data_IF_967153581828
#
_entry.id   IF_967153581828
#
_cell.length_a   1.000
_cell.length_b   1.000
_cell.length_c   1.000
_cell.angle_alpha   90.00
_cell.angle_beta   90.00
_cell.angle_gamma   90.00
#
_symmetry.space_group_name_H-M   'P 1'
#
loop_
_entity.id
_entity.type
_entity.pdbx_description
1 polymer ?
#
# COMPACT_ATOMS: atom_id res chain seq x y z
N UNK A 1 -22.93 -53.63 -40.07
CA UNK A 1 -22.54 -52.48 -39.93
C UNK A 1 -21.99 -51.94 -38.14
N UNK A 2 -20.96 -52.00 -38.21
CA UNK A 2 -20.78 -51.77 -36.44
C UNK A 2 -20.30 -50.11 -36.25
N UNK A 3 -21.12 -49.30 -35.71
CA UNK A 3 -20.87 -47.79 -35.24
C UNK A 3 -19.87 -48.34 -33.78
N UNK A 4 -18.90 -47.40 -33.89
CA UNK A 4 -17.79 -47.08 -33.19
C UNK A 4 -18.11 -45.90 -32.32
N UNK A 5 -18.75 -45.66 -31.43
CA UNK A 5 -18.81 -44.20 -31.00
C UNK A 5 -17.67 -44.24 -30.19
N UNK A 6 -17.07 -42.92 -31.02
CA UNK A 6 -15.81 -42.67 -30.21
C UNK A 6 -16.27 -41.43 -28.85
N UNK A 7 -15.76 -41.63 -28.10
CA UNK A 7 -15.97 -40.83 -26.85
C UNK A 7 -14.95 -40.13 -26.57
N UNK A 8 -15.19 -38.55 -27.00
CA UNK A 8 -14.13 -37.62 -27.20
C UNK A 8 -14.03 -36.95 -25.49
N UNK A 9 -13.21 -37.12 -24.58
CA UNK A 9 -12.61 -36.79 -23.82
C UNK A 9 -12.39 -35.79 -23.31
N UNK A 10 -13.07 -34.25 -23.08
CA UNK A 10 -12.82 -33.23 -22.93
C UNK A 10 -12.26 -32.88 -21.96
N UNK A 11 -10.52 -33.06 -21.39
CA UNK A 11 -9.91 -32.11 -20.76
C UNK A 11 -9.85 -30.57 -20.53
N UNK A 12 -11.17 -30.43 -19.66
CA UNK A 12 -10.99 -28.74 -19.04
C UNK A 12 -9.66 -28.63 -18.62
N UNK A 13 -8.96 -28.01 -18.54
CA UNK A 13 -7.05 -27.46 -17.91
C UNK A 13 -8.27 -26.40 -17.64
N UNK A 14 -8.62 -26.42 -16.21
CA UNK A 14 -8.95 -25.27 -15.28
C UNK A 14 -7.24 -24.11 -15.11
N UNK A 15 -6.94 -23.81 -15.94
CA UNK A 15 -6.37 -22.51 -15.47
C UNK A 15 -6.67 -21.40 -14.04
N UNK A 16 -6.02 -22.04 -13.10
CA UNK A 16 -6.03 -21.20 -11.73
C UNK A 16 -5.71 -20.31 -12.45
N UNK A 17 -6.34 -18.61 -12.14
CA UNK A 17 -6.12 -17.44 -11.91
C UNK A 17 -4.87 -17.81 -10.73
N UNK A 18 -4.13 -17.41 -10.99
CA UNK A 18 -2.80 -17.08 -9.88
C UNK A 18 -2.90 -16.09 -9.05
N UNK A 19 -3.64 -15.94 -8.23
CA UNK A 19 -3.77 -14.53 -7.80
C UNK A 19 -2.68 -13.29 -7.44
N UNK A 20 -2.25 -12.56 -7.60
CA UNK A 20 -1.13 -11.79 -7.65
C UNK A 20 -0.70 -11.57 -6.18
N UNK A 21 -0.17 -12.10 -5.57
CA UNK A 21 0.64 -11.97 -3.73
C UNK A 21 0.98 -10.14 -4.08
N UNK A 22 0.69 -9.92 -3.03
CA UNK A 22 1.30 -8.42 -1.97
C UNK A 22 2.68 -8.80 -2.17
N UNK A 23 3.41 -9.40 -1.75
CA UNK A 23 4.68 -9.78 -1.72
C UNK A 23 5.51 -9.92 -3.08
N UNK A 24 4.88 -10.27 -4.13
CA UNK A 24 5.70 -10.38 -5.37
C UNK A 24 5.67 -8.87 -6.11
N UNK A 25 4.60 -7.84 -5.72
CA UNK A 25 5.29 -6.57 -6.09
C UNK A 25 6.37 -6.20 -6.00
N UNK A 26 6.93 -5.48 -6.74
CA UNK A 26 8.42 -4.91 -6.93
C UNK A 26 8.01 -3.43 -6.43
N UNK A 27 8.97 -3.03 -5.61
CA UNK A 27 8.86 -1.11 -4.51
C UNK A 27 9.89 -1.05 -5.45
N UNK A 28 10.07 0.33 -5.09
CA UNK A 28 11.35 1.34 -4.99
C UNK A 28 11.41 2.20 -3.81
N UNK A 29 12.62 2.22 -3.01
CA UNK A 29 12.87 2.73 -1.77
C UNK A 29 13.13 4.29 -2.48
N UNK A 30 13.43 5.14 -1.07
CA UNK A 30 13.46 6.76 -1.63
C UNK A 30 14.97 7.08 -1.60
N UNK A 31 15.60 6.30 -2.07
CA UNK A 31 16.91 5.95 -2.53
C UNK A 31 17.51 5.11 -3.42
N UNK A 32 16.21 5.02 -4.26
CA UNK A 32 16.05 4.25 -5.59
C UNK A 32 16.50 2.88 -5.58
N UNK A 33 16.59 1.86 -4.38
CA UNK A 33 16.70 0.48 -4.16
C UNK A 33 15.76 -0.25 -4.48
N UNK A 34 15.62 -1.06 -5.68
CA UNK A 34 14.25 -1.98 -6.13
C UNK A 34 14.43 -3.44 -4.93
N UNK A 35 13.62 -3.60 -4.87
CA UNK A 35 12.96 -5.12 -3.93
C UNK A 35 11.78 -5.39 -4.07
N UNK A 36 11.19 -6.11 -3.87
CA UNK A 36 9.89 -6.73 -3.39
C UNK A 36 9.18 -6.64 -2.00
N UNK A 37 8.06 -6.62 -2.22
CA UNK A 37 7.12 -6.76 -0.61
C UNK A 37 7.31 -7.55 -0.03
N UNK A 38 7.62 -8.86 0.10
CA UNK A 38 9.04 -9.76 0.62
C UNK A 38 9.16 -9.77 2.08
N UNK A 39 9.99 -8.71 1.53
CA UNK A 39 10.74 -8.00 2.89
C UNK A 39 9.86 -7.63 3.92
N UNK A 40 8.30 -7.18 3.79
CA UNK A 40 7.75 -7.07 4.74
C UNK A 40 6.58 -8.42 4.95
N UNK A 41 6.51 -9.55 4.38
CA UNK A 41 5.83 -10.75 4.83
C UNK A 41 6.26 -11.21 6.46
N UNK A 42 5.20 -11.42 7.19
CA UNK A 42 4.58 -11.83 8.41
C UNK A 42 4.60 -10.48 9.09
N UNK A 43 4.69 -9.36 8.29
CA UNK A 43 4.69 -8.12 9.58
C UNK A 43 2.75 -7.57 9.18
N UNK A 44 2.41 -7.12 10.01
CA UNK A 44 1.40 -5.52 9.53
C UNK A 44 1.83 -4.32 9.03
N UNK A 45 1.06 -4.28 8.29
CA UNK A 45 1.65 -3.43 7.05
C UNK A 45 0.72 -2.19 6.82
N UNK A 46 1.47 -0.54 7.38
CA UNK A 46 0.09 0.23 7.20
C UNK A 46 0.87 1.19 6.07
N UNK A 47 -0.23 0.92 5.27
CA UNK A 47 0.27 1.93 3.61
C UNK A 47 -0.40 2.83 3.04
N UNK A 48 0.58 3.88 3.33
CA UNK A 48 0.01 5.57 2.88
C UNK A 48 0.25 6.04 1.80
N UNK A 49 -0.34 7.07 0.89
CA UNK A 49 0.08 7.63 0.53
C UNK A 49 0.39 9.16 1.00
N UNK A 50 1.77 9.76 0.69
CA UNK A 50 1.89 11.06 1.53
C UNK A 50 2.29 12.05 0.76
N UNK A 51 2.15 13.39 0.87
CA UNK A 51 2.50 14.57 0.31
C UNK A 51 2.81 15.83 1.13
N UNK A 52 3.95 16.35 1.07
CA UNK A 52 4.62 17.42 2.09
C UNK A 52 3.90 18.68 2.47
N UNK A 53 3.27 19.13 1.22
CA UNK A 53 2.47 20.59 0.98
C UNK A 53 0.83 19.91 1.35
N UNK A 54 0.58 18.81 1.89
CA UNK A 54 -0.95 18.74 1.94
C UNK A 54 -1.44 19.54 3.32
N UNK A 55 -2.53 19.72 3.62
CA UNK A 55 -3.52 19.56 4.85
C UNK A 55 -3.77 18.85 5.74
N UNK A 56 -3.22 17.66 5.34
CA UNK A 56 -2.94 16.43 6.52
C UNK A 56 -1.14 16.34 6.83
N UNK A 57 -0.31 17.02 6.22
CA UNK A 57 0.68 16.55 6.22
C UNK A 57 1.21 16.72 7.75
N UNK A 58 0.99 16.87 8.64
CA UNK A 58 0.93 16.93 10.35
C UNK A 58 0.58 15.27 10.63
N UNK A 59 -0.01 14.41 9.92
CA UNK A 59 -0.47 13.18 10.42
C UNK A 59 0.90 12.71 9.88
N UNK A 60 2.42 12.63 9.39
CA UNK A 60 3.56 12.00 9.71
C UNK A 60 3.97 12.16 11.20
N UNK A 61 3.53 13.08 12.05
CA UNK A 61 3.90 12.77 13.69
C UNK A 61 3.28 11.42 14.16
N UNK A 62 1.79 11.06 13.84
CA UNK A 62 0.84 10.22 14.59
C UNK A 62 1.61 9.01 13.71
N UNK A 63 2.06 8.74 12.32
CA UNK A 63 2.33 7.64 11.62
C UNK A 63 3.59 7.66 12.32
N UNK A 64 4.61 8.11 12.15
CA UNK A 64 5.81 8.23 13.25
C UNK A 64 5.89 7.61 14.94
N UNK A 65 4.67 7.77 15.81
CA UNK A 65 4.14 7.21 16.73
C UNK A 65 3.85 5.98 16.68
N UNK A 66 2.85 5.50 15.92
CA UNK A 66 2.83 4.28 15.31
C UNK A 66 4.05 3.33 15.32
N UNK A 67 4.86 3.72 14.37
CA UNK A 67 6.37 3.14 13.55
C UNK A 67 6.85 2.99 15.33
N UNK A 68 7.17 3.75 15.87
CA UNK A 68 8.43 3.82 16.94
C UNK A 68 7.28 2.96 17.80
N UNK A 69 6.37 2.69 18.21
CA UNK A 69 5.45 2.69 19.60
C UNK A 69 5.78 0.54 19.14
N UNK A 70 5.15 0.31 17.61
CA UNK A 70 5.10 -1.17 16.74
C UNK A 70 5.77 -1.67 16.22
N UNK A 71 6.84 -0.91 15.90
CA UNK A 71 7.68 -1.88 14.84
C UNK A 71 8.67 -2.75 15.32
N UNK A 72 8.73 -3.05 16.59
CA UNK A 72 9.47 -4.34 17.30
C UNK A 72 8.35 -5.25 17.22
N UNK A 73 7.17 -4.86 17.02
CA UNK A 73 6.07 -5.73 17.61
C UNK A 73 5.26 -6.03 16.24
N UNK A 74 6.20 -6.18 15.17
CA UNK A 74 5.30 -6.37 13.79
C UNK A 74 4.42 -5.44 12.55
N UNK A 75 4.57 -4.16 13.05
CA UNK A 75 3.86 -3.07 12.06
C UNK A 75 5.21 -2.73 11.42
N UNK A 76 4.94 -2.64 10.34
CA UNK A 76 5.70 -1.56 8.56
C UNK A 76 4.74 -0.35 8.33
N UNK A 77 4.92 0.83 9.01
CA UNK A 77 4.47 1.90 8.18
C UNK A 77 4.92 2.48 7.01
N UNK A 78 4.53 2.06 6.31
CA UNK A 78 5.75 2.75 4.64
C UNK A 78 4.53 3.50 3.68
N UNK A 79 5.46 4.64 3.27
CA UNK A 79 4.85 6.16 3.08
C UNK A 79 5.56 6.06 1.39
N UNK A 80 4.39 6.34 0.66
CA UNK A 80 4.49 6.51 -0.49
C UNK A 80 4.43 7.89 -1.46
N UNK A 81 5.10 8.45 -1.44
CA UNK A 81 4.81 10.37 -1.98
C UNK A 81 4.36 9.72 -3.75
N UNK A 82 3.06 11.05 -3.40
CA UNK A 82 1.94 10.82 -4.37
C UNK A 82 1.97 12.19 -4.93
N UNK A 83 2.11 13.23 -6.03
CA UNK A 83 1.80 14.90 -6.26
C UNK A 83 1.00 14.64 -7.25
N UNK A 84 -0.12 13.51 -7.43
CA UNK A 84 -1.24 13.60 -8.47
C UNK A 84 -2.55 14.38 -7.67
N UNK A 85 -2.43 14.91 -6.44
CA UNK A 85 -3.33 15.82 -5.98
C UNK A 85 -2.98 17.64 -5.55
N UNK A 86 -3.13 17.77 -6.59
CA UNK A 86 -2.95 19.35 -6.48
C UNK A 86 -1.05 19.83 -6.41
N UNK A 87 -0.96 18.59 -7.30
CA UNK A 87 0.99 18.95 -7.50
C UNK A 87 1.59 19.27 -5.55
N UNK A 88 0.82 18.93 -4.86
CA UNK A 88 1.48 18.52 -3.02
C UNK A 88 2.86 17.69 -2.62
N UNK A 89 3.10 17.23 -4.04
CA UNK A 89 4.45 16.73 -3.23
C UNK A 89 5.50 16.82 -4.72
N UNK A 90 5.64 18.29 -4.80
CA UNK A 90 6.77 18.72 -6.17
C UNK A 90 8.14 18.37 -6.00
N UNK A 91 8.43 18.34 -4.77
CA UNK A 91 10.06 17.73 -4.42
C UNK A 91 10.39 16.54 -5.01
N UNK A 92 11.92 16.20 -5.23
CA UNK A 92 12.88 14.74 -5.67
C UNK A 92 12.28 14.19 -4.34
N UNK A 93 12.83 12.64 -4.41
CA UNK A 93 13.27 12.37 -3.49
C UNK A 93 13.98 12.00 -2.27
N UNK A 94 15.02 13.46 -2.51
CA UNK A 94 16.42 14.13 -1.50
C UNK A 94 15.12 14.80 -0.77
N UNK A 95 14.77 15.66 -1.67
CA UNK A 95 13.76 16.56 -1.17
C UNK A 95 12.90 16.37 -0.35
N UNK A 96 12.32 15.38 -0.45
CA UNK A 96 11.16 14.73 0.48
C UNK A 96 11.97 14.01 2.05
N UNK A 97 12.68 13.18 1.20
CA UNK A 97 13.75 12.52 2.47
C UNK A 97 13.82 13.84 3.39
N UNK A 98 14.57 14.64 2.84
CA UNK A 98 14.88 15.76 3.84
C UNK A 98 14.43 16.51 4.78
N UNK A 99 13.13 16.50 3.98
CA UNK A 99 11.83 16.99 4.50
C UNK A 99 11.45 16.05 6.07
N UNK A 100 10.72 14.92 5.37
CA UNK A 100 10.52 13.99 6.59
C UNK A 100 11.09 13.74 7.35
N UNK A 101 11.95 14.17 7.54
CA UNK A 101 13.43 13.36 8.66
C UNK A 101 13.52 14.47 9.48
N UNK A 102 13.95 15.76 8.96
CA UNK A 102 14.36 17.38 9.33
C UNK A 102 13.00 18.18 10.45
N UNK A 103 11.38 17.75 9.35
CA UNK A 103 10.28 18.38 9.82
C UNK A 103 9.57 17.43 11.08
N UNK A 104 9.60 16.37 10.55
CA UNK A 104 8.75 15.00 11.31
C UNK A 104 9.71 13.88 12.08
N UNK A 105 10.94 13.99 11.98
CA UNK A 105 12.07 12.84 12.08
C UNK A 105 11.39 11.59 11.92
N UNK A 106 10.36 11.66 10.80
CA UNK A 106 10.48 9.82 9.93
C UNK A 106 11.68 9.26 9.69
N UNK A 107 11.11 8.00 10.45
CA UNK A 107 12.46 6.63 10.54
C UNK A 107 11.69 5.82 9.91
N UNK A 108 10.15 5.76 10.10
CA UNK A 108 9.68 4.38 9.16
C UNK A 108 10.00 4.80 7.55
N UNK A 109 9.59 3.55 6.56
CA UNK A 109 10.69 3.36 5.42
C UNK A 109 9.65 4.49 4.44
N UNK A 110 10.38 5.31 3.45
CA UNK A 110 9.97 5.94 2.36
C UNK A 110 10.22 5.35 1.28
N UNK A 111 9.10 5.75 0.65
CA UNK A 111 9.38 5.09 -0.87
C UNK A 111 9.49 6.22 -1.62
N UNK A 112 9.70 6.00 -3.14
CA UNK A 112 10.05 6.57 -4.10
C UNK A 112 8.77 7.14 -4.68
N UNK A 113 8.26 8.36 -5.36
CA UNK A 113 7.68 9.01 -5.71
C UNK A 113 7.06 8.06 -6.45
N UNK A 114 5.20 7.72 -6.60
CA UNK A 114 4.38 6.88 -6.97
C UNK A 114 3.02 7.47 -7.79
N UNK A 115 2.31 7.06 -8.89
CA UNK A 115 1.32 7.50 -9.27
C UNK A 115 0.47 6.64 -8.55
N UNK A 116 -0.48 6.97 -8.27
CA UNK A 116 -1.96 6.10 -6.97
C UNK A 116 -3.15 6.02 -7.76
N UNK A 117 -3.04 6.72 -8.89
CA UNK A 117 -4.24 6.82 -9.86
C UNK A 117 -4.06 6.22 -11.19
N UNK A 118 -5.24 6.33 -12.11
CA UNK A 118 -4.97 6.39 -13.56
C UNK A 118 -3.96 4.99 -14.07
N UNK A 119 -3.97 5.21 -15.25
CA UNK A 119 -3.32 4.04 -16.08
C UNK A 119 -1.69 3.45 -15.32
N UNK A 120 -1.00 4.64 -15.56
CA UNK A 120 0.48 4.24 -14.58
C UNK A 120 0.25 4.40 -13.38
N UNK A 121 -0.60 3.89 -12.51
CA UNK A 121 -0.88 3.70 -11.17
C UNK A 121 0.43 2.62 -10.50
N UNK A 122 0.79 2.62 -9.76
CA UNK A 122 1.78 1.61 -9.24
C UNK A 122 1.37 0.19 -9.18
N UNK A 123 1.88 -0.92 -9.44
CA UNK A 123 1.02 -2.04 -9.55
C UNK A 123 0.36 -2.48 -8.22
N UNK A 124 0.91 -1.94 -6.98
CA UNK A 124 1.00 -2.13 -5.33
C UNK A 124 -0.34 -1.27 -4.96
N UNK A 125 -0.41 0.10 -5.92
CA UNK A 125 -1.76 0.80 -5.87
C UNK A 125 -3.51 -0.14 -6.54
N UNK A 126 -2.75 -0.56 -7.14
CA UNK A 126 -3.90 -1.21 -7.88
C UNK A 126 -4.35 -2.50 -7.07
N UNK A 127 -3.48 -3.12 -6.87
CA UNK A 127 -3.83 -4.38 -5.93
C UNK A 127 -4.54 -4.04 -4.80
N UNK A 128 -3.99 -2.60 -4.13
CA UNK A 128 -4.76 -2.11 -2.63
C UNK A 128 -6.44 -1.84 -3.25
N UNK A 129 -6.12 -1.13 -3.72
CA UNK A 129 -7.91 -0.81 -4.57
C UNK A 129 -8.78 -1.45 -4.88
N UNK A 130 -7.74 -3.00 -5.81
CA UNK A 130 -8.89 -3.73 -6.13
C UNK A 130 -9.29 -4.25 -4.97
N UNK A 131 -8.53 -4.73 -3.89
CA UNK A 131 -8.00 -6.09 -2.41
C UNK A 131 -9.49 -4.90 -1.87
N UNK A 132 -9.73 -3.58 -1.74
CA UNK A 132 -10.07 -2.88 -0.64
C UNK A 132 -11.11 -1.62 -1.57
N UNK A 133 -12.34 -1.89 -1.98
CA UNK A 133 -12.80 -0.48 -2.48
C UNK A 133 -13.11 -0.02 -1.13
N UNK A 134 -13.17 1.50 -1.85
CA UNK A 134 -13.39 2.77 -0.47
C UNK A 134 -15.02 2.93 -0.80
N UNK A 135 -15.64 3.87 -0.11
CA UNK A 135 -17.18 4.58 0.01
C UNK A 135 -17.91 3.88 -1.16
N UNK A 136 -19.12 3.85 -1.19
CA UNK A 136 -19.79 3.32 -2.59
C UNK A 136 -18.68 2.59 -3.26
N UNK A 137 -18.24 1.57 -3.09
CA UNK A 137 -17.16 0.67 -3.82
C UNK A 137 -16.47 1.63 -4.58
N UNK A 138 -16.08 2.68 -4.92
CA UNK A 138 -14.98 3.45 -5.34
C UNK A 138 -13.90 2.94 -5.33
N UNK A 139 -12.66 2.51 -6.12
CA UNK A 139 -11.49 2.39 -6.01
C UNK A 139 -10.64 3.54 -6.49
N UNK A 140 -10.69 4.82 -6.60
CA UNK A 140 -9.87 5.88 -7.13
C UNK A 140 -10.07 6.45 -5.71
N UNK A 141 -8.45 6.52 -5.23
CA UNK A 141 -7.57 7.37 -4.59
C UNK A 141 -8.21 8.94 -4.34
N UNK A 142 -8.60 9.04 -3.39
CA UNK A 142 -9.58 10.45 -3.20
C UNK A 142 -8.26 11.45 -3.03
N UNK A 143 -7.42 11.36 -2.17
CA UNK A 143 -6.40 12.13 -1.75
C UNK A 143 -5.23 11.74 -1.20
N UNK A 144 -4.12 12.50 -0.69
CA UNK A 144 -3.38 12.22 0.21
C UNK A 144 -3.50 12.06 1.17
N UNK A 145 -2.92 10.84 2.26
CA UNK A 145 -3.09 9.91 3.48
C UNK A 145 -4.04 9.34 3.30
N UNK A 146 -4.40 8.44 2.43
CA UNK A 146 -5.29 7.72 2.34
C UNK A 146 -4.52 6.35 2.98
N UNK A 147 -4.99 5.59 3.68
CA UNK A 147 -4.33 4.35 4.17
C UNK A 147 -4.65 3.24 3.94
N UNK A 148 -4.17 2.32 3.96
CA UNK A 148 -4.33 0.83 3.56
C UNK A 148 -3.96 0.21 5.07
N UNK A 149 -4.55 -0.86 5.73
CA UNK A 149 -4.05 -1.65 6.46
C UNK A 149 -4.28 -3.18 6.05
N UNK A 150 -2.85 -4.09 5.83
CA UNK A 150 -2.83 -5.26 5.46
C UNK A 150 -2.17 -5.84 6.61
N UNK A 151 -2.60 -7.23 6.51
CA UNK A 151 -2.71 -8.23 7.72
C UNK A 151 -0.98 -8.87 7.46
N UNK A 152 -0.93 -10.00 8.61
CA UNK A 152 0.65 -10.62 8.18
C UNK A 152 0.71 -11.50 7.31
N UNK A 153 -0.71 -12.02 6.34
CA UNK A 153 -0.95 -12.89 5.72
C UNK A 153 -0.94 -11.82 4.48
N UNK A 154 -0.91 -10.79 4.09
CA UNK A 154 -0.55 -10.29 2.86
C UNK A 154 -2.13 -9.14 2.34
N UNK A 155 -3.01 -10.17 3.12
CA UNK A 155 -4.70 -9.64 2.80
C UNK A 155 -4.68 -7.90 3.33
N UNK A 156 -5.38 -7.56 2.05
CA UNK A 156 -5.71 -5.96 2.43
C UNK A 156 -6.79 -5.94 3.26
N UNK A 157 -7.06 -5.54 4.55
CA UNK A 157 -7.84 -5.50 6.00
C UNK A 157 -9.11 -4.31 5.66
N UNK A 158 -8.36 -3.37 6.16
CA UNK A 158 -9.02 -2.28 5.64
C UNK A 158 -8.84 -0.92 4.66
N UNK A 159 -9.37 0.17 4.20
CA UNK A 159 -9.00 1.28 4.30
C UNK A 159 -9.27 2.44 4.69
N UNK A 160 -8.88 3.05 5.02
CA UNK A 160 -9.30 4.56 5.67
C UNK A 160 -9.36 5.50 4.96
N UNK A 161 -9.81 7.14 5.18
CA UNK A 161 -10.42 8.25 4.24
C UNK A 161 -8.58 8.46 4.43
N UNK A 162 -8.44 10.06 4.42
CA UNK A 162 -7.22 11.15 4.41
C UNK A 162 -7.45 11.84 5.87
N UNK A 163 -9.08 11.58 6.09
CA UNK A 163 -9.23 12.66 7.81
C UNK A 163 -9.05 11.76 8.49
N UNK A 164 -8.91 10.13 8.72
CA UNK A 164 -9.05 9.53 9.89
C UNK A 164 -7.47 9.77 10.28
N UNK A 165 -7.20 9.93 11.42
CA UNK A 165 -5.74 10.48 12.01
C UNK A 165 -5.56 8.61 12.32
N UNK A 166 -3.69 8.30 12.14
CA UNK A 166 -3.07 7.67 13.12
C UNK A 166 -3.43 7.00 14.19
N UNK A 167 -3.95 7.63 15.10
CA UNK A 167 -3.95 7.04 16.67
C UNK A 167 -5.64 6.60 16.24
N UNK A 168 -6.58 6.84 15.34
CA UNK A 168 -7.79 5.89 15.18
C UNK A 168 -7.82 4.68 14.50
N UNK A 169 -6.58 4.48 14.46
CA UNK A 169 -6.48 3.25 13.62
C UNK A 169 -5.72 1.89 14.44
N UNK A 170 -5.43 2.36 15.59
CA UNK A 170 -3.86 1.86 16.42
C UNK A 170 -4.62 0.63 17.29
N UNK A 171 -5.80 0.55 17.10
CA UNK A 171 -7.24 -0.27 17.60
C UNK A 171 -6.62 -1.64 16.51
N UNK A 172 -6.97 -1.09 15.21
CA UNK A 172 -6.97 -2.13 14.24
C UNK A 172 -6.07 -2.77 13.94
N UNK A 173 -4.99 -2.05 14.29
CA UNK A 173 -3.73 -2.40 14.23
C UNK A 173 -3.32 -3.59 15.30
N UNK A 174 -3.32 -3.83 16.58
CA UNK A 174 -3.08 -3.93 17.73
C UNK A 174 -3.90 -5.59 17.71
N UNK A 175 -5.05 -4.95 16.90
CA UNK A 175 -5.95 -6.59 16.81
C UNK A 175 -5.59 -7.58 15.79
N UNK A 176 -4.43 -6.91 15.12
CA UNK A 176 -3.77 -7.80 13.80
C UNK A 176 -2.44 -8.50 14.54
N UNK A 177 -1.44 -7.25 15.19
CA UNK A 177 -0.17 -7.67 15.46
C UNK A 177 -0.43 -8.82 16.74
#
# INVERSE_FOLDING_TARGET
>A
MRFIFGIFLFITILFGEENMSIYDIEVKDIDGKVFTMKKYENRVMLIVNVASKCGFTNQYEGLEELHKKYFDKGLSVLGFPCNQFLSQEPGTEEDIKEFCSLTYGVEFEMFSKIDVNGENAHTLYKFLKESSKGVLGTETIKWNFTKFLVDKNGKVVKRYAPSTKPSDIEKDILDLL
#
